data_IF_675861620443
#
_entry.id   IF_675861620443
#
_cell.length_a   1.000
_cell.length_b   1.000
_cell.length_c   1.000
_cell.angle_alpha   90.00
_cell.angle_beta   90.00
_cell.angle_gamma   90.00
#
_symmetry.space_group_name_H-M   'P 1'
#
loop_
_entity.id
_entity.type
_entity.pdbx_description
1 polymer ?
#
# COMPACT_ATOMS: atom_id res chain seq x y z
N UNK A 1 6.93 -6.14 17.07
CA UNK A 1 7.06 -7.74 16.24
C UNK A 1 5.77 -7.93 16.16
N UNK A 2 5.24 -8.66 14.62
CA UNK A 2 3.82 -8.98 14.73
C UNK A 2 3.14 -10.12 15.30
N UNK A 3 2.02 -9.69 15.45
CA UNK A 3 0.98 -10.54 16.21
C UNK A 3 0.37 -11.92 16.06
N UNK A 4 0.42 -13.06 16.41
CA UNK A 4 -0.38 -14.18 16.03
C UNK A 4 -1.93 -14.22 15.84
N UNK A 5 -2.39 -14.52 14.58
CA UNK A 5 -4.24 -14.35 15.25
C UNK A 5 -4.57 -15.86 14.13
N UNK A 6 -5.35 -16.01 14.00
CA UNK A 6 -6.71 -16.70 13.27
C UNK A 6 -7.90 -15.82 12.56
N UNK A 7 -7.61 -16.55 11.31
CA UNK A 7 -9.29 -15.92 10.68
C UNK A 7 -10.51 -16.25 11.04
N UNK A 8 -11.40 -15.36 11.43
CA UNK A 8 -12.59 -15.73 11.37
C UNK A 8 -13.59 -16.23 10.83
N UNK A 9 -13.36 -15.96 9.27
CA UNK A 9 -13.86 -16.42 8.03
C UNK A 9 -13.00 -16.21 7.16
N UNK A 10 -13.28 -17.43 6.18
CA UNK A 10 -12.15 -16.83 4.63
C UNK A 10 -12.58 -15.63 4.09
N UNK A 11 -11.32 -15.04 3.45
CA UNK A 11 -10.94 -13.96 2.84
C UNK A 11 -10.15 -13.96 1.90
N UNK A 12 -10.62 -12.42 0.79
CA UNK A 12 -9.69 -13.04 -0.12
C UNK A 12 -8.85 -11.10 0.62
N UNK A 13 -7.25 -11.69 0.41
CA UNK A 13 -6.36 -10.27 0.66
C UNK A 13 -6.15 -9.95 -0.47
N UNK A 14 -6.08 -8.08 0.07
CA UNK A 14 -6.11 -7.01 -0.64
C UNK A 14 -4.06 -6.28 -0.86
N UNK A 15 -3.86 -5.47 -1.87
CA UNK A 15 -2.66 -5.37 -1.69
C UNK A 15 -3.07 -3.67 -1.21
N UNK A 16 -4.13 -3.61 -0.57
CA UNK A 16 -4.15 -1.95 -0.09
C UNK A 16 -5.72 -1.89 0.95
N UNK A 17 -5.84 -1.46 1.69
CA UNK A 17 -7.20 -1.47 3.00
C UNK A 17 -8.27 -0.54 1.81
N UNK A 18 -8.34 -1.16 0.86
CA UNK A 18 -9.74 -0.98 -0.07
C UNK A 18 -10.28 -2.04 -0.93
N UNK A 19 -10.95 -2.92 -1.31
CA UNK A 19 -11.79 -4.09 -1.88
C UNK A 19 -12.04 -2.96 -3.38
N UNK A 20 -12.24 -2.00 -3.35
CA UNK A 20 -12.71 -1.55 -4.65
C UNK A 20 -11.28 -1.02 -5.54
N UNK A 21 -10.53 -0.85 -4.75
CA UNK A 21 -9.50 -0.22 -5.60
C UNK A 21 -7.64 -0.83 -5.54
N UNK A 22 -7.86 -1.68 -4.86
CA UNK A 22 -6.54 -2.35 -4.50
C UNK A 22 -7.02 -3.68 -5.34
N UNK A 23 -5.76 -3.96 -6.63
CA UNK A 23 -6.03 -5.84 -6.84
C UNK A 23 -5.67 -6.76 -5.55
N UNK A 24 -6.44 -7.46 -6.30
CA UNK A 24 -5.94 -9.01 -4.88
C UNK A 24 -4.62 -9.52 -4.82
N UNK A 25 -4.11 -9.81 -4.05
CA UNK A 25 -3.18 -10.62 -3.86
C UNK A 25 -3.17 -12.21 -3.68
N UNK A 26 -4.27 -12.62 -2.93
CA UNK A 26 -4.73 -14.19 -2.93
C UNK A 26 -5.68 -14.12 -2.07
N UNK A 27 -6.24 -15.16 -1.32
CA UNK A 27 -6.87 -15.84 -0.73
C UNK A 27 -6.35 -15.94 1.37
N UNK A 28 -7.03 -16.10 2.39
CA UNK A 28 -7.00 -16.97 3.43
C UNK A 28 -8.29 -17.62 3.38
N UNK A 29 -8.12 -18.75 4.17
CA UNK A 29 -9.53 -19.92 5.07
C UNK A 29 -9.95 -19.56 5.84
N UNK A 30 -11.21 -19.90 6.32
CA UNK A 30 -11.34 -20.05 7.75
C UNK A 30 -10.41 -20.74 8.58
N UNK A 31 -10.21 -20.22 10.11
CA UNK A 31 -9.24 -20.55 11.09
C UNK A 31 -7.76 -20.69 10.42
N UNK A 32 -7.31 -19.98 9.26
CA UNK A 32 -6.23 -20.16 9.00
C UNK A 32 -5.59 -18.96 9.61
N UNK A 33 -4.00 -19.59 10.17
CA UNK A 33 -2.74 -18.78 10.87
C UNK A 33 -2.05 -18.21 10.43
N UNK A 34 -2.38 -16.82 10.88
CA UNK A 34 -1.79 -15.12 10.51
C UNK A 34 -0.75 -14.77 11.26
N UNK A 35 -0.33 -13.91 10.65
CA UNK A 35 1.00 -12.55 11.69
C UNK A 35 -0.05 -11.49 11.29
N UNK A 36 0.12 -10.22 12.21
CA UNK A 36 -0.87 -9.40 12.06
C UNK A 36 0.83 -8.39 12.01
N UNK A 37 0.61 -7.40 11.17
CA UNK A 37 1.75 -6.32 11.66
C UNK A 37 1.53 -4.91 12.11
N UNK A 38 -0.08 -4.55 11.32
CA UNK A 38 -0.77 -3.48 11.49
C UNK A 38 -1.90 -3.16 11.28
N UNK A 39 -2.21 -2.12 11.56
CA UNK A 39 -3.35 -1.63 11.01
C UNK A 39 -3.60 -0.70 10.54
N UNK A 40 -4.38 -0.54 9.29
CA UNK A 40 -4.49 0.96 8.51
C UNK A 40 -6.05 0.96 8.13
N UNK A 41 -6.16 2.30 8.61
CA UNK A 41 -8.10 2.26 9.06
C UNK A 41 -8.93 1.04 9.72
N UNK A 42 -9.90 0.40 8.99
CA UNK A 42 -10.30 -0.64 9.21
C UNK A 42 -9.99 -1.91 8.42
N UNK A 43 -8.42 -2.08 8.55
CA UNK A 43 -7.93 -3.76 8.20
C UNK A 43 -6.63 -3.60 8.44
N UNK A 44 -6.63 -5.01 9.04
CA UNK A 44 -5.13 -5.62 9.13
C UNK A 44 -4.60 -6.25 8.29
N UNK A 45 -2.62 -5.39 8.17
CA UNK A 45 -1.95 -5.98 7.46
C UNK A 45 -1.38 -7.08 7.59
N UNK A 46 -1.79 -8.77 7.22
CA UNK A 46 -1.37 -9.85 7.43
C UNK A 46 -0.29 -10.31 6.27
N UNK A 47 0.89 -10.94 7.38
CA UNK A 47 1.41 -12.12 6.60
C UNK A 47 0.95 -13.70 6.46
N UNK A 48 0.65 -14.48 5.81
CA UNK A 48 0.14 -15.88 5.31
C UNK A 48 1.11 -16.61 4.91
N UNK A 49 1.16 -18.14 4.84
CA UNK A 49 1.87 -18.79 4.34
C UNK A 49 1.19 -19.39 3.21
N UNK A 50 1.69 -19.63 1.66
CA UNK A 50 1.54 -20.21 0.36
C UNK A 50 1.82 -21.56 -0.24
N UNK A 51 2.83 -21.61 0.49
CA UNK A 51 3.40 -23.23 0.90
C UNK A 51 4.81 -23.24 2.15
N UNK A 52 5.42 -24.12 1.97
CA UNK A 52 6.44 -24.53 3.16
C UNK A 52 7.40 -23.21 3.08
N UNK A 53 8.06 -22.59 2.38
CA UNK A 53 8.45 -21.43 2.42
C UNK A 53 8.25 -20.14 2.07
N UNK A 54 7.02 -20.15 1.07
CA UNK A 54 6.68 -18.78 0.65
C UNK A 54 5.62 -18.14 1.12
N UNK A 55 5.78 -16.80 1.37
CA UNK A 55 4.36 -16.36 2.20
C UNK A 55 4.09 -15.29 1.40
N UNK A 56 3.19 -14.32 1.43
CA UNK A 56 2.63 -13.09 0.98
C UNK A 56 2.01 -12.40 2.20
N UNK A 57 2.03 -10.67 1.71
CA UNK A 57 1.42 -9.91 2.68
C UNK A 57 0.40 -9.30 2.02
N UNK A 58 -0.62 -8.74 2.84
CA UNK A 58 -1.37 -7.91 2.29
C UNK A 58 -2.73 -7.51 3.04
N UNK A 59 -4.03 -6.99 2.77
CA UNK A 59 -4.77 -6.52 3.77
C UNK A 59 -6.50 -7.12 3.33
N UNK A 60 -6.44 -7.51 5.29
CA UNK A 60 -7.84 -8.30 5.00
C UNK A 60 -9.02 -7.13 6.13
N UNK A 61 -10.33 -7.22 5.84
CA UNK A 61 -10.85 -6.51 6.62
C UNK A 61 -10.97 -6.98 8.33
N UNK A 62 -11.19 -5.58 9.22
CA UNK A 62 -10.99 -5.78 10.58
C UNK A 62 -11.71 -6.88 11.27
N UNK A 63 -12.90 -6.95 10.29
CA UNK A 63 -13.91 -8.21 11.03
C UNK A 63 -13.63 -9.14 10.58
N UNK A 64 -12.71 -10.39 9.91
CA UNK A 64 -12.13 -11.21 9.09
C UNK A 64 -10.90 -11.85 10.17
N UNK A 65 -10.59 -10.95 11.15
CA UNK A 65 -9.74 -11.95 12.15
C UNK A 65 -10.15 -11.89 13.65
N UNK A 66 -10.36 -13.11 14.44
CA UNK A 66 -10.31 -13.90 15.71
C UNK A 66 -10.25 -12.57 16.69
N UNK A 67 -11.13 -12.20 17.64
CA UNK A 67 -10.39 -11.10 18.65
C UNK A 67 -9.67 -10.10 18.05
N UNK A 68 -10.36 -9.26 16.81
CA UNK A 68 -9.80 -8.51 16.62
C UNK A 68 -9.23 -6.99 17.21
N UNK A 69 -10.69 -6.44 18.50
CA UNK A 69 -10.26 -5.42 19.08
C UNK A 69 -8.88 -5.76 19.95
N UNK A 70 -8.43 -7.09 20.23
CA UNK A 70 -7.47 -7.13 21.06
C UNK A 70 -6.16 -7.05 20.27
N UNK A 71 -6.27 -7.80 18.79
CA UNK A 71 -5.19 -7.83 17.67
C UNK A 71 -4.95 -6.83 17.28
N UNK A 72 -5.87 -5.46 17.36
CA UNK A 72 -5.70 -4.10 17.12
C UNK A 72 -5.18 -3.80 18.23
N UNK A 73 -5.03 -3.63 19.31
CA UNK A 73 -4.15 -3.08 20.52
C UNK A 73 -3.14 -3.86 20.52
N UNK A 74 -2.65 -4.65 19.84
CA UNK A 74 -1.09 -5.01 19.93
C UNK A 74 -0.64 -4.80 19.26
N UNK A 75 -0.90 -4.24 17.67
CA UNK A 75 0.06 -3.80 16.68
C UNK A 75 -0.24 -2.39 16.40
N UNK A 76 0.82 -2.13 15.90
CA UNK A 76 0.71 -0.32 15.30
C UNK A 76 -0.14 0.01 14.63
N UNK A 77 -0.53 1.72 14.62
CA UNK A 77 -1.58 1.76 13.53
C UNK A 77 -0.58 2.50 12.14
N UNK A 78 -0.72 1.85 11.00
CA UNK A 78 0.22 2.76 9.88
C UNK A 78 -0.59 4.19 9.53
N UNK A 79 -0.07 4.95 9.88
CA UNK A 79 -0.25 6.38 9.02
C UNK A 79 0.74 6.60 8.21
N UNK A 80 0.23 6.09 6.83
CA UNK A 80 1.60 6.62 5.68
C UNK A 80 2.52 7.91 5.63
N UNK A 81 3.14 8.50 5.79
CA UNK A 81 3.96 9.55 5.18
C UNK A 81 4.34 8.93 4.21
N UNK A 82 5.38 9.78 3.42
CA UNK A 82 6.18 9.27 1.93
C UNK A 82 5.94 10.67 0.65
N UNK A 83 6.62 9.85 -0.28
CA UNK A 83 6.94 10.84 -1.47
C UNK A 83 6.22 10.19 -2.82
N UNK A 84 6.27 11.16 -4.05
CA UNK A 84 6.09 10.60 -5.25
C UNK A 84 7.65 10.41 -5.64
N UNK A 85 7.50 9.24 -6.32
CA UNK A 85 9.43 8.96 -6.77
C UNK A 85 8.78 8.21 -8.03
N UNK A 86 9.93 7.91 -8.49
CA UNK A 86 10.11 7.38 -10.39
C UNK A 86 11.30 6.94 -10.84
N UNK A 87 10.90 5.58 -11.16
CA UNK A 87 11.75 4.77 -11.39
C UNK A 87 12.78 5.09 -12.91
N UNK A 88 13.88 4.86 -12.20
CA UNK A 88 14.95 4.55 -13.62
C UNK A 88 15.38 3.41 -14.04
N UNK A 89 14.87 2.56 -13.69
CA UNK A 89 14.91 0.97 -14.67
C UNK A 89 14.04 0.52 -14.04
N UNK A 90 13.71 -1.52 -14.71
CA UNK A 90 12.72 -2.10 -13.87
C UNK A 90 13.44 -2.18 -12.74
N UNK A 91 11.53 -2.11 -11.75
CA UNK A 91 11.74 -2.62 -10.38
C UNK A 91 10.60 -3.80 -9.82
N UNK A 92 11.45 -4.96 -9.35
CA UNK A 92 10.58 -5.70 -8.96
C UNK A 92 10.64 -5.75 -7.45
N UNK A 93 8.65 -5.89 -7.56
CA UNK A 93 8.45 -5.79 -6.33
C UNK A 93 7.91 -6.93 -5.58
N UNK A 94 7.56 -7.15 -4.56
CA UNK A 94 7.71 -8.61 -3.58
C UNK A 94 6.28 -8.56 -2.92
N UNK A 95 5.68 -9.35 -2.52
CA UNK A 95 4.50 -8.85 -1.27
C UNK A 95 5.27 -8.32 0.13
N UNK A 96 6.03 -9.07 0.63
CA UNK A 96 6.74 -8.66 1.64
C UNK A 96 8.69 -8.13 1.71
N UNK A 97 9.23 -7.58 2.30
CA UNK A 97 9.90 -7.34 2.91
C UNK A 97 11.40 -8.30 2.61
N UNK A 98 11.55 -9.25 1.30
CA UNK A 98 12.46 -9.83 1.03
C UNK A 98 12.80 -10.42 -0.83
N UNK A 99 13.50 -11.56 -0.89
CA UNK A 99 13.70 -11.93 -2.58
C UNK A 99 12.23 -12.29 -2.86
N UNK A 100 11.77 -12.48 -3.88
CA UNK A 100 10.63 -13.24 -4.88
C UNK A 100 10.62 -14.74 -4.33
N UNK A 101 11.79 -15.60 -3.90
CA UNK A 101 11.80 -16.78 -3.54
C UNK A 101 10.89 -16.72 -2.36
N UNK A 102 11.32 -16.07 -1.37
CA UNK A 102 10.06 -15.92 -0.01
C UNK A 102 8.92 -15.53 -0.18
N UNK A 103 8.75 -13.93 -0.58
CA UNK A 103 7.87 -13.21 -1.29
C UNK A 103 7.73 -12.92 -2.70
N UNK A 104 6.75 -13.69 -3.07
CA UNK A 104 6.48 -13.87 -4.41
C UNK A 104 5.95 -12.06 -5.19
N UNK A 105 6.71 -11.96 -6.28
CA UNK A 105 6.20 -10.77 -6.78
C UNK A 105 4.95 -10.49 -7.66
N UNK A 106 4.56 -9.33 -7.08
CA UNK A 106 2.70 -9.40 -7.62
C UNK A 106 2.91 -8.50 -8.97
N UNK A 107 3.99 -7.95 -9.00
CA UNK A 107 4.86 -7.44 -10.42
C UNK A 107 6.10 -6.49 -10.57
N UNK A 108 5.74 -5.54 -11.79
CA UNK A 108 7.39 -4.85 -11.42
C UNK A 108 6.69 -3.61 -12.12
N UNK A 109 7.56 -2.34 -11.59
CA UNK A 109 6.94 -1.31 -12.07
C UNK A 109 8.22 -0.89 -12.96
N UNK A 110 7.75 -0.80 -14.02
CA UNK A 110 8.81 -0.48 -15.39
C UNK A 110 9.55 0.95 -15.44
N UNK A 111 10.81 0.78 -15.79
CA UNK A 111 11.27 2.36 -15.93
C UNK A 111 10.69 3.76 -16.28
N UNK A 112 10.80 4.76 -15.77
CA UNK A 112 10.27 5.97 -16.17
C UNK A 112 8.66 5.80 -15.60
N UNK A 113 8.06 4.97 -15.32
CA UNK A 113 6.98 4.77 -13.80
C UNK A 113 6.70 5.43 -13.43
N UNK A 114 6.04 6.96 -12.52
CA UNK A 114 5.76 7.29 -11.31
C UNK A 114 5.14 5.85 -10.36
N UNK A 115 5.43 6.12 -8.79
CA UNK A 115 4.80 5.41 -7.69
C UNK A 115 4.90 6.07 -6.92
N UNK A 116 4.25 5.89 -5.68
CA UNK A 116 4.46 6.51 -4.03
C UNK A 116 5.03 5.52 -3.57
N UNK A 117 6.40 5.98 -2.65
CA UNK A 117 7.45 5.58 -1.59
C UNK A 117 6.92 6.28 -0.58
N UNK A 118 6.85 5.19 0.07
CA UNK A 118 5.85 5.52 1.63
C UNK A 118 6.92 5.44 2.98
N UNK A 119 7.39 5.79 3.68
CA UNK A 119 8.24 5.93 4.85
C UNK A 119 7.91 4.72 5.55
N UNK A 120 8.29 3.75 4.74
CA UNK A 120 8.53 2.37 5.89
C UNK A 120 9.61 1.39 4.67
N UNK A 121 10.66 1.55 5.57
CA UNK A 121 12.13 0.47 5.23
C UNK A 121 12.15 -0.56 6.11
N UNK A 122 12.15 -1.60 5.32
CA UNK A 122 12.24 -3.45 6.29
C UNK A 122 13.21 -4.02 5.51
N UNK A 123 14.39 -4.36 6.03
CA UNK A 123 15.36 -5.63 5.54
C UNK A 123 15.96 -5.06 4.15
N UNK A 124 16.24 -3.82 4.10
CA UNK A 124 16.72 -2.81 2.74
C UNK A 124 15.40 -2.83 1.24
N UNK A 125 14.22 -3.48 2.31
CA UNK A 125 13.36 -2.82 0.97
C UNK A 125 12.68 -1.80 1.47
N UNK A 126 11.76 -0.84 0.92
CA UNK A 126 10.48 0.69 0.84
C UNK A 126 9.41 -0.65 0.30
N UNK A 127 8.61 0.04 1.22
CA UNK A 127 7.03 -0.32 1.26
C UNK A 127 6.65 0.81 -0.19
N UNK A 128 5.71 0.60 -1.19
CA UNK A 128 5.20 1.30 -2.30
C UNK A 128 4.44 0.71 -2.70
N UNK A 129 3.82 2.13 -3.39
CA UNK A 129 2.57 2.00 -3.57
C UNK A 129 2.34 2.27 -5.48
N UNK A 130 1.93 1.25 -6.84
CA UNK A 130 2.16 1.29 -7.91
C UNK A 130 0.74 1.37 -8.69
N UNK A 131 0.53 1.77 -9.76
CA UNK A 131 -1.08 1.23 -10.22
C UNK A 131 -0.40 0.12 -11.31
N UNK A 132 -1.48 -0.61 -11.54
CA UNK A 132 -1.47 -1.81 -12.64
C UNK A 132 -2.78 -1.86 -13.23
N UNK A 133 -2.90 -2.65 -14.30
CA UNK A 133 -4.21 -2.56 -15.18
C UNK A 133 -5.30 -3.14 -14.55
N UNK A 134 -4.47 -4.33 -13.52
CA UNK A 134 -6.12 -4.69 -12.77
C UNK A 134 -5.76 -4.12 -11.34
N UNK A 135 -5.68 -2.86 -11.25
CA UNK A 135 -5.78 -1.92 -10.11
C UNK A 135 -4.15 -1.55 -9.56
N UNK A 136 -4.55 -0.61 -8.81
CA UNK A 136 -3.48 -0.47 -7.53
C UNK A 136 -2.92 -1.62 -6.93
N UNK A 137 -1.32 -1.45 -6.72
CA UNK A 137 -0.84 -2.36 -6.01
C UNK A 137 0.11 -1.86 -4.96
N UNK A 138 0.56 -2.84 -3.85
CA UNK A 138 1.32 -2.35 -2.83
C UNK A 138 2.43 -3.30 -2.48
N UNK A 139 3.35 -3.46 -2.42
CA UNK A 139 4.68 -4.10 -1.86
C UNK A 139 6.00 -3.62 -1.64
N UNK A 140 6.85 -3.92 -1.09
CA UNK A 140 8.34 -4.23 -1.50
C UNK A 140 8.94 -3.94 -2.38
N UNK A 141 9.69 -2.88 -2.47
CA UNK A 141 10.72 -3.27 -3.75
C UNK A 141 12.24 -2.82 -3.03
N UNK A 142 13.35 -3.92 -3.39
CA UNK A 142 14.65 -2.91 -2.96
C UNK A 142 14.96 -1.86 -2.72
N UNK A 143 15.32 -1.15 -1.65
CA UNK A 143 15.74 0.47 -1.53
C UNK A 143 16.82 0.68 -2.85
N UNK A 144 17.85 0.28 -3.03
CA UNK A 144 18.59 0.66 -3.43
C UNK A 144 18.56 0.47 -5.23
N UNK A 145 17.54 0.13 -5.31
CA UNK A 145 17.05 0.25 -6.48
C UNK A 145 15.85 1.53 -6.68
N UNK A 146 15.74 1.98 -5.50
CA UNK A 146 14.78 3.41 -5.82
C UNK A 146 15.96 4.96 -6.18
N UNK A 147 15.30 5.63 -7.18
CA UNK A 147 15.93 6.86 -7.65
C UNK A 147 16.21 7.64 -6.24
N UNK A 148 15.02 7.56 -5.13
CA UNK A 148 15.40 8.25 -4.15
C UNK A 148 15.10 9.86 -4.27
N UNK A 149 14.30 10.49 -5.51
CA UNK A 149 13.76 11.27 -5.65
C UNK A 149 13.17 12.84 -4.72
N UNK A 150 12.18 11.33 -4.04
CA UNK A 150 11.69 12.17 -2.70
C UNK A 150 10.71 13.59 -3.12
N UNK A 151 10.24 13.13 -4.14
CA UNK A 151 8.78 14.71 -4.70
C UNK A 151 7.87 14.91 -4.02
N UNK A 152 8.00 15.94 -3.84
CA UNK A 152 6.77 16.32 -2.89
C UNK A 152 6.24 15.40 -1.68
N UNK A 153 5.60 15.62 -0.95
CA UNK A 153 4.79 15.06 0.39
C UNK A 153 3.65 14.58 0.12
N UNK A 154 3.06 12.93 0.89
CA UNK A 154 1.97 12.72 1.02
C UNK A 154 1.38 12.78 2.07
N UNK A 155 0.25 13.83 2.25
CA UNK A 155 -0.45 14.31 2.93
C UNK A 155 -1.72 13.56 2.75
N UNK A 156 -2.90 13.43 4.54
CA UNK A 156 -4.11 12.98 4.59
C UNK A 156 -4.95 14.08 4.24
N UNK A 157 -6.18 13.87 3.18
CA UNK A 157 -7.17 15.38 3.48
C UNK A 157 -8.27 14.86 4.37
N UNK A 158 -8.61 15.43 5.65
CA UNK A 158 -9.47 15.61 6.28
C UNK A 158 -11.34 16.53 6.11
N UNK A 159 -10.83 17.74 4.93
CA UNK A 159 -12.32 17.93 4.79
C UNK A 159 -13.50 17.01 3.84
N UNK A 160 -14.50 17.27 3.59
CA UNK A 160 -15.35 15.96 3.51
C UNK A 160 -15.76 16.68 1.76
N UNK A 161 -14.77 17.90 1.30
CA UNK A 161 -14.97 18.11 -0.16
C UNK A 161 -13.68 19.06 -0.19
N UNK A 162 -12.32 19.24 0.13
CA UNK A 162 -10.79 19.87 -0.42
C UNK A 162 -11.57 19.79 -2.28
N UNK A 163 -11.00 21.38 -2.54
CA UNK A 163 -10.47 21.34 -3.82
C UNK A 163 -9.08 21.41 -3.97
N UNK A 164 -8.71 20.16 -5.04
CA UNK A 164 -7.08 19.91 -5.25
C UNK A 164 -6.80 20.43 -6.89
N UNK A 165 -6.26 21.42 -6.37
CA UNK A 165 -4.70 21.93 -7.41
C UNK A 165 -3.87 21.06 -7.94
N UNK A 166 -3.71 21.42 -9.12
CA UNK A 166 -2.71 20.64 -9.69
C UNK A 166 -1.01 21.65 -10.16
N UNK A 167 -0.82 21.92 -9.08
CA UNK A 167 0.30 23.09 -8.90
C UNK A 167 0.85 23.71 -7.73
N UNK A 168 1.71 24.18 -7.36
CA UNK A 168 2.18 25.12 -6.07
C UNK A 168 1.37 25.92 -5.95
N UNK A 169 0.09 26.57 -6.95
CA UNK A 169 -0.62 28.30 -6.99
C UNK A 169 -2.41 27.34 -6.71
N UNK A 170 -3.05 28.36 -6.28
CA UNK A 170 -4.41 28.41 -6.07
C UNK A 170 -4.97 28.68 -7.61
N UNK A 171 -4.36 28.83 -8.62
CA UNK A 171 -4.88 29.40 -10.25
C UNK A 171 -4.42 28.46 -10.86
N UNK A 172 -4.27 27.08 -10.69
CA UNK A 172 -4.22 25.94 -11.70
C UNK A 172 -5.68 25.12 -11.69
N UNK A 173 -5.59 25.25 -13.24
CA UNK A 173 -7.06 23.78 -13.30
C UNK A 173 -7.72 23.07 -12.48
N UNK A 174 -8.92 23.18 -11.79
CA UNK A 174 -9.49 22.47 -10.44
C UNK A 174 -9.88 21.03 -11.13
N UNK A 175 -8.41 20.54 -10.49
CA UNK A 175 -8.43 18.96 -10.56
C UNK A 175 -9.81 17.98 -10.15
N UNK A 176 -10.96 18.69 -9.96
CA UNK A 176 -12.20 18.24 -9.64
C UNK A 176 -12.01 18.17 -7.77
N UNK A 177 -12.80 18.10 -7.25
CA UNK A 177 -13.30 17.47 -5.57
C UNK A 177 -12.76 16.28 -5.30
N UNK A 178 -12.27 16.38 -4.19
CA UNK A 178 -12.13 14.73 -3.43
C UNK A 178 -13.14 14.80 -2.25
N UNK A 179 -13.74 13.10 -2.01
CA UNK A 179 -14.56 13.01 -0.68
C UNK A 179 -13.15 12.64 0.31
N UNK A 180 -13.48 12.58 1.61
CA UNK A 180 -12.84 12.77 2.47
C UNK A 180 -12.22 11.41 2.58
N UNK A 181 -10.98 11.14 2.41
CA UNK A 181 -9.92 9.77 1.12
C UNK A 181 -9.38 10.14 0.08
N UNK A 182 -8.25 8.80 0.40
CA UNK A 182 -7.18 9.09 -0.15
C UNK A 182 -7.54 9.21 -1.86
N UNK A 183 -6.37 10.61 -2.23
CA UNK A 183 -6.79 10.92 -3.69
C UNK A 183 -5.90 9.96 -4.54
N UNK A 184 -6.59 9.42 -5.89
CA UNK A 184 -5.87 9.13 -7.18
C UNK A 184 -6.84 10.37 -8.39
N UNK A 185 -5.56 10.21 -9.60
CA UNK A 185 -5.88 10.44 -10.65
C UNK A 185 -5.40 10.04 -12.04
N UNK A 186 -6.01 9.83 -12.62
CA UNK A 186 -5.25 9.35 -14.31
C UNK A 186 -6.46 9.79 -15.14
N UNK A 187 -5.92 10.76 -16.27
CA UNK A 187 -5.25 9.78 -17.46
C UNK A 187 -3.78 10.20 -18.30
N UNK A 188 -3.45 9.93 -18.33
CA UNK A 188 -2.18 10.07 -19.07
C UNK A 188 -1.34 11.20 -18.89
N UNK A 189 -0.13 10.51 -18.93
CA UNK A 189 1.55 11.10 -18.53
C UNK A 189 1.04 12.52 -17.74
N UNK A 190 0.97 12.00 -16.40
CA UNK A 190 1.63 13.13 -15.09
C UNK A 190 1.29 12.66 -13.67
N UNK A 191 2.21 12.59 -13.18
CA UNK A 191 2.95 12.46 -12.04
C UNK A 191 1.90 13.71 -11.00
N UNK A 192 0.91 13.56 -10.11
CA UNK A 192 -0.36 14.63 -9.37
C UNK A 192 0.51 14.90 -8.00
N UNK A 193 1.14 16.16 -7.77
CA UNK A 193 1.55 16.82 -6.43
C UNK A 193 0.67 17.09 -5.73
N UNK A 194 0.35 16.94 -4.53
CA UNK A 194 -0.23 18.05 -3.66
C UNK A 194 0.67 18.79 -2.55
N UNK A 195 1.08 20.17 -2.38
CA UNK A 195 1.56 20.65 -1.08
C UNK A 195 0.26 21.64 -0.72
N UNK A 196 0.00 21.74 0.66
CA UNK A 196 -0.90 22.07 1.10
C UNK A 196 -0.17 22.88 2.43
N UNK A 197 -0.64 24.23 2.27
CA UNK A 197 -0.04 25.93 3.03
C UNK A 197 -1.23 25.86 3.95
#
# INVERSE_FOLDING_TARGET
MPTSATMSSASTVYHGPNSSNYATVGSVSLNESVQVYAMEKNWFFIEYSTGATTKKRGYVTYSKINNAATVAASVPTRSFTGYADVSIQNITVCTGPETSTTYPSPGTVYATEGFTRFNETSGGYTYIEYSTSLGTKRGYALTSQLAGRNRGVLSDVTAASPTVYTGPRSDYVTGGSCLPGRIRGYPGKGLLFLVLH
#
